data_IF_424634424695
#
_entry.id   IF_424634424695
#
_cell.length_a   1.000
_cell.length_b   1.000
_cell.length_c   1.000
_cell.angle_alpha   90.00
_cell.angle_beta   90.00
_cell.angle_gamma   90.00
#
_symmetry.space_group_name_H-M   'P 1'
#
loop_
_entity.id
_entity.type
_entity.pdbx_description
1 polymer ?
#
# COMPACT_ATOMS: atom_id res chain seq x y z
N UNK A 1 -27.16 -8.91 -3.16
CA UNK A 1 -26.36 -7.33 -2.96
C UNK A 1 -25.61 -6.74 -1.59
N UNK A 2 -26.53 -7.05 -0.31
CA UNK A 2 -25.74 -6.59 0.97
C UNK A 2 -24.50 -7.52 1.09
N UNK A 3 -24.03 -8.98 1.03
CA UNK A 3 -23.49 -10.01 1.14
C UNK A 3 -22.36 -9.15 0.72
N UNK A 4 -22.41 -8.55 -0.64
CA UNK A 4 -21.13 -8.30 -1.75
C UNK A 4 -20.64 -6.90 -0.89
N UNK A 5 -21.27 -6.26 -1.09
CA UNK A 5 -21.02 -4.53 -0.21
C UNK A 5 -19.77 -5.10 1.21
N UNK A 6 -20.68 -5.81 2.09
CA UNK A 6 -19.92 -6.19 3.36
C UNK A 6 -19.03 -6.63 3.21
N UNK A 7 -18.52 -7.90 2.38
CA UNK A 7 -17.63 -8.42 1.88
C UNK A 7 -16.29 -7.63 0.95
N UNK A 8 -16.72 -6.63 0.23
CA UNK A 8 -15.53 -6.02 0.03
C UNK A 8 -15.41 -4.73 1.12
N UNK A 9 -16.34 -4.32 2.03
CA UNK A 9 -15.73 -3.53 3.11
C UNK A 9 -14.89 -4.78 3.99
N UNK A 10 -14.94 -5.70 4.52
CA UNK A 10 -14.07 -6.18 5.21
C UNK A 10 -13.19 -6.38 4.50
N UNK A 11 -13.05 -7.05 3.21
CA UNK A 11 -11.74 -6.63 2.31
C UNK A 11 -10.67 -5.59 2.10
N UNK A 12 -11.18 -4.33 2.66
CA UNK A 12 -10.75 -3.23 2.52
C UNK A 12 -10.18 -2.95 3.58
N UNK A 13 -10.80 -3.30 4.78
CA UNK A 13 -10.29 -3.09 5.91
C UNK A 13 -8.74 -4.07 6.32
N UNK A 14 -8.98 -5.54 5.90
CA UNK A 14 -8.03 -6.72 5.93
C UNK A 14 -6.68 -5.82 5.07
N UNK A 15 -7.75 -5.28 3.80
CA UNK A 15 -6.27 -4.64 2.82
C UNK A 15 -5.33 -3.74 4.01
N UNK A 16 -5.91 -2.70 4.32
CA UNK A 16 -5.69 -1.46 5.05
C UNK A 16 -4.84 -1.84 6.44
N UNK A 17 -5.16 -2.88 7.18
CA UNK A 17 -4.06 -3.25 8.07
C UNK A 17 -3.41 -4.08 7.47
N UNK A 18 -3.28 -4.69 6.49
CA UNK A 18 -1.27 -5.25 5.78
C UNK A 18 -1.01 -3.89 5.07
N UNK A 19 -1.33 -3.06 4.65
CA UNK A 19 -0.19 -2.12 4.43
C UNK A 19 0.22 -1.26 4.84
N UNK A 20 -0.86 -0.59 6.04
CA UNK A 20 -0.61 -0.13 7.15
C UNK A 20 0.06 -0.48 7.90
N UNK A 21 0.14 -2.19 8.35
CA UNK A 21 1.60 -2.37 9.14
C UNK A 21 2.74 -2.38 8.55
N UNK A 22 2.32 -3.01 7.10
CA UNK A 22 3.37 -3.47 6.44
C UNK A 22 4.80 -1.93 6.42
N UNK A 23 4.06 -0.66 5.82
CA UNK A 23 4.58 0.67 5.73
C UNK A 23 4.64 1.09 7.17
N UNK A 24 4.77 1.23 7.80
CA UNK A 24 4.74 0.95 9.55
C UNK A 24 6.07 0.40 10.01
N UNK A 25 6.24 -1.03 9.63
CA UNK A 25 7.14 -1.62 9.99
C UNK A 25 8.32 -1.08 9.25
N UNK A 26 8.61 -1.27 7.89
CA UNK A 26 9.51 -0.98 7.16
C UNK A 26 10.26 0.38 6.89
N UNK A 27 9.14 1.34 7.42
CA UNK A 27 9.26 2.57 7.82
C UNK A 27 10.14 3.46 6.69
N UNK A 28 8.67 3.57 6.04
CA UNK A 28 9.07 4.93 4.90
C UNK A 28 10.48 6.09 5.04
N UNK A 29 10.96 6.28 4.56
CA UNK A 29 12.76 6.94 4.55
C UNK A 29 11.72 8.42 4.94
N UNK A 30 12.40 8.86 6.03
CA UNK A 30 12.63 10.31 6.98
C UNK A 30 12.94 11.75 5.77
N UNK A 31 13.28 10.98 4.61
CA UNK A 31 13.75 12.32 3.26
C UNK A 31 13.22 11.80 2.11
N UNK A 32 13.39 12.28 0.72
CA UNK A 32 13.52 11.71 -0.15
C UNK A 32 14.10 10.52 -0.53
N UNK A 33 13.96 9.39 -0.64
CA UNK A 33 14.98 8.13 -0.71
C UNK A 33 14.85 8.17 -2.06
N UNK A 34 13.73 8.47 -3.54
CA UNK A 34 13.17 8.12 -4.27
C UNK A 34 13.25 9.08 -5.20
N UNK A 35 13.82 8.88 -6.20
CA UNK A 35 13.54 9.93 -7.58
C UNK A 35 11.84 10.48 -7.52
N UNK A 36 12.21 11.68 -7.47
CA UNK A 36 10.76 12.68 -7.72
C UNK A 36 9.97 12.99 -5.84
N UNK A 37 10.24 12.00 -4.58
CA UNK A 37 10.00 12.06 -3.19
C UNK A 37 9.87 13.31 -2.31
N UNK A 38 10.92 14.02 -2.86
CA UNK A 38 11.47 15.46 -2.37
C UNK A 38 10.64 16.49 -3.04
N UNK A 39 10.54 16.52 -4.39
CA UNK A 39 9.68 16.98 -4.78
C UNK A 39 7.74 17.84 -4.49
N UNK A 40 7.48 16.13 -4.11
CA UNK A 40 6.09 16.15 -3.45
C UNK A 40 6.09 16.53 -2.34
N UNK A 41 6.94 15.89 -1.48
CA UNK A 41 7.50 16.43 -0.12
C UNK A 41 7.05 17.84 0.17
N UNK A 42 7.88 18.65 -0.78
CA UNK A 42 8.15 20.44 -0.65
C UNK A 42 6.72 20.39 -0.72
N UNK A 43 5.95 20.10 -2.30
CA UNK A 43 4.45 20.72 -2.33
C UNK A 43 3.54 20.59 -1.04
N UNK A 44 3.60 19.33 -0.92
CA UNK A 44 2.65 19.45 0.65
C UNK A 44 3.06 19.69 1.09
N UNK A 45 4.41 20.17 1.32
CA UNK A 45 4.96 21.51 2.69
C UNK A 45 3.98 22.87 2.41
N UNK A 46 4.38 23.27 0.88
CA UNK A 46 3.93 24.28 0.64
C UNK A 46 2.47 25.08 0.96
N UNK A 47 1.56 24.13 0.42
CA UNK A 47 0.67 24.01 0.98
C UNK A 47 -0.16 23.87 2.51
N UNK A 48 0.65 23.56 2.98
CA UNK A 48 0.26 23.37 4.48
C UNK A 48 0.19 22.08 4.98
N UNK A 49 1.04 21.13 4.56
CA UNK A 49 0.86 19.78 5.32
C UNK A 49 1.88 19.42 5.80
N UNK A 50 2.58 18.65 6.48
CA UNK A 50 3.56 18.01 7.57
C UNK A 50 4.66 17.72 6.15
N UNK A 51 5.78 18.10 6.46
CA UNK A 51 6.81 18.18 5.60
C UNK A 51 7.26 16.81 5.44
N UNK A 52 7.40 16.12 7.06
CA UNK A 52 8.14 14.99 6.83
C UNK A 52 6.75 13.61 6.25
N UNK A 53 5.94 13.74 6.45
CA UNK A 53 4.67 12.98 5.93
C UNK A 53 4.70 12.97 4.13
N UNK A 54 4.71 14.78 3.81
CA UNK A 54 5.07 14.85 2.34
C UNK A 54 5.32 13.85 1.54
N UNK A 55 7.75 13.56 2.28
CA UNK A 55 8.17 12.86 1.51
C UNK A 55 7.82 11.75 2.13
N UNK A 56 7.30 10.86 3.08
CA UNK A 56 6.26 9.72 3.41
C UNK A 56 5.06 9.31 1.76
N UNK A 57 4.51 10.30 1.61
CA UNK A 57 3.48 10.26 0.46
C UNK A 57 4.40 10.55 -0.73
N UNK A 58 5.54 11.14 -0.89
CA UNK A 58 6.40 10.98 -2.30
C UNK A 58 6.93 9.79 -2.43
N UNK A 59 7.59 9.26 -1.10
CA UNK A 59 8.04 8.12 -1.36
C UNK A 59 7.14 6.97 -1.61
N UNK A 60 5.77 7.09 -1.57
CA UNK A 60 4.49 6.36 -1.71
C UNK A 60 4.46 6.09 -2.84
N UNK A 61 4.34 7.78 -3.50
CA UNK A 61 4.20 8.19 -5.08
C UNK A 61 4.95 6.98 -5.71
N UNK A 62 6.14 7.59 -5.56
CA UNK A 62 7.41 7.37 -6.55
C UNK A 62 8.33 6.31 -6.57
N UNK A 63 7.99 4.90 -5.79
CA UNK A 63 8.02 3.61 -5.91
C UNK A 63 6.98 2.81 -5.15
N UNK A 64 7.39 1.00 -5.71
CA UNK A 64 6.12 0.41 -5.33
C UNK A 64 6.24 0.08 -3.59
N UNK A 65 4.91 0.51 -3.14
CA UNK A 65 4.94 0.87 -2.03
C UNK A 65 4.15 -0.50 -1.40
N UNK A 66 3.97 -0.43 0.09
CA UNK A 66 3.00 -1.70 0.46
C UNK A 66 1.47 -2.08 0.25
N UNK A 67 0.81 -0.63 -0.36
CA UNK A 67 -0.44 0.02 -1.37
C UNK A 67 -0.24 -0.84 -2.52
N UNK A 68 0.61 -0.48 -3.57
CA UNK A 68 0.53 -1.05 -4.52
C UNK A 68 1.29 -2.41 -4.55
N UNK A 69 2.07 -2.84 -3.99
CA UNK A 69 2.40 -4.31 -3.27
C UNK A 69 0.80 -5.17 -3.27
N UNK A 70 0.10 -4.90 -2.63
CA UNK A 70 -1.17 -5.33 -1.96
C UNK A 70 -2.45 -5.48 -2.99
N UNK A 71 -2.33 -4.43 -3.56
CA UNK A 71 -2.91 -4.40 -4.98
C UNK A 71 -2.84 -5.04 -6.20
N UNK A 72 -0.93 -5.18 -5.76
CA UNK A 72 -1.01 -5.94 -7.32
C UNK A 72 -1.26 -7.72 -6.74
N UNK A 73 -0.76 -7.95 -5.86
CA UNK A 73 -1.02 -9.37 -5.69
C UNK A 73 -2.16 -9.83 -5.31
N UNK A 74 -3.22 -8.89 -5.05
CA UNK A 74 -4.82 -9.39 -5.32
C UNK A 74 -5.09 -9.55 -7.05
N UNK A 75 -4.54 -9.17 -7.54
CA UNK A 75 -4.68 -9.01 -9.28
C UNK A 75 -3.86 -10.51 -9.54
N UNK A 76 -2.37 -10.70 -9.23
CA UNK A 76 -2.08 -12.07 -9.32
C UNK A 76 -3.03 -12.58 -9.06
N UNK A 77 -3.73 -12.73 -7.61
CA UNK A 77 -4.20 -14.15 -7.38
C UNK A 77 -5.42 -14.44 -8.33
N UNK A 78 -6.14 -13.28 -8.38
CA UNK A 78 -7.31 -13.65 -9.36
C UNK A 78 -6.81 -13.92 -10.42
N UNK A 79 -5.67 -14.05 -10.91
CA UNK A 79 -5.91 -14.64 -12.48
C UNK A 79 -5.17 -15.52 -12.41
N UNK A 80 -4.07 -16.18 -11.26
CA UNK A 80 -2.82 -17.14 -11.30
C UNK A 80 -3.21 -18.00 -10.16
N UNK A 81 -4.02 -18.10 -9.29
CA UNK A 81 -4.16 -17.97 -7.52
C UNK A 81 -2.39 -17.63 -7.16
N UNK A 82 -2.18 -18.30 -5.90
CA UNK A 82 -0.97 -18.34 -5.28
C UNK A 82 0.17 -17.45 -6.21
N UNK A 83 0.41 -18.59 -6.89
CA UNK A 83 1.52 -18.60 -8.04
C UNK A 83 1.18 -16.91 -8.95
N UNK A 84 0.27 -16.62 -9.08
CA UNK A 84 0.16 -15.22 -9.88
C UNK A 84 0.37 -14.23 -8.78
N UNK A 85 -0.08 -14.21 -7.31
CA UNK A 85 0.29 -13.73 -6.39
C UNK A 85 2.14 -13.30 -6.31
N UNK A 86 2.44 -14.43 -5.78
CA UNK A 86 4.36 -14.75 -6.34
C UNK A 86 4.79 -14.02 -7.16
N UNK A 87 4.16 -13.94 -8.37
CA UNK A 87 5.14 -13.30 -9.82
C UNK A 87 4.71 -11.73 -9.32
N UNK A 88 3.26 -11.17 -9.09
CA UNK A 88 3.26 -9.93 -8.72
C UNK A 88 4.49 -8.97 -7.59
N UNK A 89 4.81 -10.47 -6.72
CA UNK A 89 5.88 -9.93 -5.86
C UNK A 89 7.22 -9.83 -6.25
N UNK A 90 7.30 -10.32 -7.52
CA UNK A 90 8.87 -10.26 -8.43
C UNK A 90 8.71 -9.63 -8.97
N UNK A 91 7.57 -9.11 -9.66
CA UNK A 91 7.23 -7.67 -10.35
C UNK A 91 7.54 -6.21 -9.42
N UNK A 92 6.65 -6.35 -8.34
CA UNK A 92 7.02 -5.45 -7.31
C UNK A 92 8.30 -5.07 -7.13
N UNK A 93 9.12 -6.77 -6.83
CA UNK A 93 10.59 -6.31 -6.50
C UNK A 93 11.32 -5.57 -7.49
N UNK A 94 11.30 -6.14 -8.63
CA UNK A 94 11.97 -5.48 -9.89
C UNK A 94 11.75 -3.34 -9.76
N UNK A 95 10.43 -3.56 -9.52
CA UNK A 95 9.52 -2.32 -9.87
C UNK A 95 10.25 -1.07 -8.61
N UNK A 96 10.73 -2.07 -7.69
CA UNK A 96 11.47 -0.87 -6.18
C UNK A 96 12.69 -0.51 -7.10
N UNK A 97 13.67 -1.64 -7.66
CA UNK A 97 14.79 -1.34 -8.20
C UNK A 97 14.67 -0.34 -9.41
N UNK A 98 13.58 -0.39 -10.18
CA UNK A 98 13.71 0.20 -11.69
C UNK A 98 13.63 1.67 -10.33
N UNK A 99 13.08 2.21 -9.16
CA UNK A 99 12.57 3.42 -8.96
C UNK A 99 13.50 3.56 -7.87
N UNK A 100 14.72 3.30 -7.95
CA UNK A 100 15.57 3.59 -7.19
C UNK A 100 15.52 3.33 -5.39
N UNK A 101 14.33 2.21 -5.35
CA UNK A 101 13.91 2.01 -4.20
C UNK A 101 14.83 1.08 -3.20
N UNK A 102 15.48 1.11 -1.90
CA UNK A 102 16.20 0.06 -1.68
C UNK A 102 15.52 -0.99 -0.57
N UNK A 103 13.93 0.11 0.08
CA UNK A 103 13.18 -0.96 0.41
C UNK A 103 12.38 -2.22 0.28
N UNK A 104 11.71 -3.12 1.23
CA UNK A 104 11.22 -3.47 0.74
C UNK A 104 9.67 -4.24 1.10
N UNK A 105 9.14 -2.72 1.41
CA UNK A 105 7.60 -2.49 2.26
C UNK A 105 6.78 -3.06 0.93
N UNK A 106 6.48 -2.90 -0.62
CA UNK A 106 5.93 -3.43 -1.66
C UNK A 106 6.34 -4.53 -1.98
N UNK A 107 7.35 -4.95 -1.87
CA UNK A 107 7.55 -6.66 -2.15
C UNK A 107 6.95 -7.77 -0.51
N UNK A 108 7.36 -7.03 0.60
CA UNK A 108 6.81 -7.64 1.45
C UNK A 108 5.46 -8.08 1.91
N UNK A 109 4.68 -6.29 1.26
CA UNK A 109 3.34 -6.56 1.72
C UNK A 109 2.49 -7.52 0.46
N UNK A 110 3.22 -7.22 -0.69
CA UNK A 110 2.97 -8.38 -1.91
C UNK A 110 3.05 -9.50 -1.53
N UNK A 111 3.83 -10.42 -1.12
CA UNK A 111 4.31 -11.86 -0.59
C UNK A 111 2.68 -12.18 0.45
N UNK A 112 2.95 -11.09 1.60
CA UNK A 112 1.99 -11.46 2.61
C UNK A 112 0.64 -11.41 1.95
N UNK A 113 -0.23 -10.28 1.24
CA UNK A 113 -0.96 -10.07 0.76
C UNK A 113 -1.23 -11.43 -0.47
N UNK A 114 -0.64 -11.92 -0.85
CA UNK A 114 -0.85 -13.24 -1.76
C UNK A 114 -1.30 -14.75 -1.13
N UNK A 115 -0.53 -14.76 0.45
CA UNK A 115 -1.13 -15.77 1.20
C UNK A 115 -1.98 -15.69 2.03
N UNK A 116 -2.31 -13.92 2.13
CA UNK A 116 -3.70 -13.90 2.99
C UNK A 116 -4.86 -13.69 1.95
N UNK A 117 -4.47 -13.07 0.51
CA UNK A 117 -5.67 -13.00 -0.03
C UNK A 117 -6.10 -14.63 -0.93
N UNK A 118 -5.05 -15.11 -1.18
CA UNK A 118 -4.87 -16.80 -1.34
C UNK A 118 -6.17 -17.32 -0.58
N UNK A 119 -5.55 -17.47 1.31
CA UNK A 119 -6.09 -18.50 2.38
C UNK A 119 -7.90 -17.71 2.00
N UNK A 120 -8.16 -16.70 2.50
CA UNK A 120 -9.62 -16.20 2.23
C UNK A 120 -10.54 -16.67 0.98
N UNK A 121 -9.80 -16.84 0.13
CA UNK A 121 -10.10 -17.23 -1.50
C UNK A 121 -10.49 -18.52 -0.86
N UNK A 122 -9.45 -19.81 -0.41
CA UNK A 122 -9.52 -21.26 -0.61
C UNK A 122 -10.62 -21.40 0.15
N UNK A 123 -10.53 -20.80 1.43
CA UNK A 123 -12.17 -21.47 2.42
C UNK A 123 -13.42 -20.71 1.82
N UNK A 124 -12.97 -19.71 1.10
CA UNK A 124 -14.35 -19.19 0.32
C UNK A 124 -15.14 -18.23 1.45
N UNK A 125 -14.35 -17.51 1.92
CA UNK A 125 -14.95 -16.28 3.30
C UNK A 125 -14.89 -15.00 2.10
N UNK A 126 -13.74 -14.27 1.32
CA UNK A 126 -13.64 -13.33 0.53
C UNK A 126 -12.94 -13.80 -0.77
N UNK A 127 -13.43 -13.05 -1.95
CA UNK A 127 -12.75 -13.69 -3.41
C UNK A 127 -12.00 -12.37 -3.58
N UNK A 128 -10.99 -12.81 -4.89
CA UNK A 128 -10.08 -11.93 -5.05
C UNK A 128 -10.68 -10.94 -5.83
N UNK A 129 -11.73 -10.54 -6.27
CA UNK A 129 -11.93 -9.78 -6.64
C UNK A 129 -12.63 -8.75 -5.75
N UNK A 130 -13.39 -9.13 -4.71
CA UNK A 130 -13.89 -8.19 -3.36
C UNK A 130 -12.66 -7.51 -2.71
N UNK A 131 -11.08 -8.45 -3.04
CA UNK A 131 -10.01 -7.53 -2.69
C UNK A 131 -9.56 -6.29 -3.49
N UNK A 132 -10.16 -6.38 -4.68
CA UNK A 132 -9.61 -5.96 -4.92
C UNK A 132 -10.43 -4.24 -5.11
N UNK A 133 -11.29 -4.88 -5.04
CA UNK A 133 -12.64 -3.32 -5.04
C UNK A 133 -11.57 -2.59 -3.81
N UNK A 134 -11.87 -3.81 -2.56
CA UNK A 134 -11.53 -3.66 -1.08
C UNK A 134 -10.08 -2.93 -0.70
N UNK A 135 -8.92 -2.77 -2.09
CA UNK A 135 -7.69 -2.18 -1.55
C UNK A 135 -8.12 -1.18 -2.78
N UNK A 136 -8.61 -0.45 -3.61
CA UNK A 136 -9.11 0.54 -4.00
C UNK A 136 -9.74 1.49 -2.91
N UNK A 137 -10.73 1.23 -2.15
CA UNK A 137 -11.07 1.82 -1.21
C UNK A 137 -10.12 2.02 -0.27
N UNK A 138 -9.15 0.84 0.35
CA UNK A 138 -8.36 1.35 1.40
C UNK A 138 -7.16 2.18 0.93
N UNK A 139 -6.54 2.07 -0.38
CA UNK A 139 -5.95 3.16 -0.57
C UNK A 139 -6.67 4.85 -0.82
N UNK A 140 -7.64 5.00 -1.19
CA UNK A 140 -8.29 6.04 -1.49
C UNK A 140 -8.57 6.74 -0.12
N UNK A 141 -8.33 5.78 1.17
CA UNK A 141 -8.83 6.65 2.49
C UNK A 141 -8.03 6.63 2.73
N UNK A 142 -6.46 6.79 2.34
CA UNK A 142 -5.17 7.06 3.09
C UNK A 142 -4.32 7.97 2.15
N UNK A 143 -5.10 7.63 0.77
CA UNK A 143 -3.89 8.29 -0.02
C UNK A 143 -4.57 9.43 -0.65
N UNK A 144 -5.77 9.15 -1.15
CA UNK A 144 -6.53 9.80 -2.23
C UNK A 144 -7.69 10.98 -1.36
N UNK A 145 -8.02 10.69 -0.17
CA UNK A 145 -9.01 11.89 0.26
C UNK A 145 -8.38 13.38 0.87
N UNK A 146 -7.27 13.12 0.96
CA UNK A 146 -6.64 14.67 1.22
C UNK A 146 -5.02 14.51 1.47
N UNK A 147 -3.97 15.14 0.63
CA UNK A 147 -2.02 14.39 1.04
C UNK A 147 -2.22 15.46 1.94
N UNK A 148 -2.96 17.18 2.09
CA UNK A 148 -2.37 17.47 3.63
C UNK A 148 -2.80 17.00 4.47
N UNK A 149 -3.90 16.22 5.03
CA UNK A 149 -4.45 15.45 6.31
C UNK A 149 -3.85 14.22 6.41
N UNK A 150 -3.61 13.60 5.15
CA UNK A 150 -2.94 12.35 5.35
C UNK A 150 -1.51 12.77 5.12
N UNK A 151 -0.54 13.60 5.18
CA UNK A 151 0.53 13.50 5.36
C UNK A 151 0.64 14.23 7.08
N UNK A 152 0.05 14.95 7.40
CA UNK A 152 -0.08 15.15 8.73
C UNK A 152 -0.81 13.80 9.84
N UNK A 153 -1.05 13.05 9.55
CA UNK A 153 -1.89 11.68 10.22
C UNK A 153 -0.43 11.00 9.99
N UNK A 154 -0.12 10.42 8.92
CA UNK A 154 1.49 9.48 9.08
C UNK A 154 2.42 10.36 9.79
N UNK A 155 2.56 11.81 9.36
CA UNK A 155 3.34 12.89 10.40
C UNK A 155 2.90 12.31 11.89
N UNK A 156 1.63 12.03 12.36
CA UNK A 156 1.59 11.49 13.69
C UNK A 156 1.88 10.33 14.12
N UNK A 157 1.43 8.98 13.40
CA UNK A 157 2.05 7.85 13.59
C UNK A 157 2.98 7.64 13.67
N UNK A 158 3.91 8.15 12.86
CA UNK A 158 5.46 7.82 12.95
C UNK A 158 6.14 8.71 14.12
N UNK A 159 5.73 9.48 14.60
CA UNK A 159 5.94 10.26 16.22
C UNK A 159 6.10 9.38 17.43
N UNK A 160 4.58 8.06 16.91
CA UNK A 160 4.82 7.27 18.14
C UNK A 160 5.93 6.33 17.87
N UNK A 161 6.49 5.87 16.84
CA UNK A 161 7.77 5.07 16.54
C UNK A 161 9.16 5.61 16.61
N UNK A 162 9.09 6.75 16.79
CA UNK A 162 10.29 7.94 17.02
C UNK A 162 10.89 7.53 18.05
#
# INVERSE_FOLDING_TARGET
MLNGITNIIAAAVVAWLIFVTTDIIFGLPKKGGVSGAEAIGRSVGEEGGNLNGGYMIGNIVCSPDASAGTLLAACGVYVYGIYGGLAAAVLVFIGNRICHDKGYAGTTGAVVASFVIWGFSFYGILSPEEFIAGMVLAIVTIQGLSHKYSSRLLGKLWRFRS
#
